data_IF_178708258926
#
_entry.id   IF_178708258926
#
_cell.length_a   1.000
_cell.length_b   1.000
_cell.length_c   1.000
_cell.angle_alpha   90.00
_cell.angle_beta   90.00
_cell.angle_gamma   90.00
#
_symmetry.space_group_name_H-M   'P 1'
#
loop_
_entity.id
_entity.type
_entity.pdbx_description
1 polymer ?
#
# COMPACT_ATOMS: atom_id res chain seq x y z
N UNK A 1 -0.75 -4.03 -31.47
CA UNK A 1 -1.84 -4.84 -31.07
C UNK A 1 -1.31 -5.33 -30.12
N UNK A 2 -0.25 -6.36 -29.97
CA UNK A 2 -0.26 -7.07 -28.77
C UNK A 2 0.97 -6.26 -28.00
N UNK A 3 1.63 -5.21 -28.36
CA UNK A 3 1.63 -3.95 -26.99
C UNK A 3 0.84 -3.54 -25.90
N UNK A 4 -0.36 -2.88 -26.79
CA UNK A 4 -1.26 -2.52 -25.77
C UNK A 4 -1.84 -2.98 -25.20
N UNK A 5 -2.16 -4.46 -25.64
CA UNK A 5 -2.83 -5.56 -24.89
C UNK A 5 -2.11 -5.90 -23.34
N UNK A 6 -1.04 -5.51 -23.61
CA UNK A 6 0.10 -6.01 -22.42
C UNK A 6 0.71 -4.55 -21.39
N UNK A 7 -0.16 -3.50 -22.40
CA UNK A 7 0.25 -2.31 -21.60
C UNK A 7 -1.34 -2.36 -20.35
N UNK A 8 -2.10 -2.28 -21.15
CA UNK A 8 -4.06 -2.19 -20.83
C UNK A 8 -3.99 -3.09 -19.38
N UNK A 9 -3.64 -4.55 -19.88
CA UNK A 9 -3.26 -5.62 -18.60
C UNK A 9 -2.61 -5.30 -17.47
N UNK A 10 -1.53 -5.16 -17.71
CA UNK A 10 -0.91 -4.04 -16.76
C UNK A 10 -1.32 -3.31 -15.29
N UNK A 11 -2.15 -2.19 -16.46
CA UNK A 11 -3.06 -0.55 -15.75
C UNK A 11 -3.74 -1.55 -15.15
N UNK A 12 -4.95 -2.71 -15.54
CA UNK A 12 -5.89 -2.94 -15.19
C UNK A 12 -5.68 -4.00 -13.98
N UNK A 13 -4.37 -4.40 -13.87
CA UNK A 13 -4.27 -4.89 -12.51
C UNK A 13 -3.90 -4.21 -11.71
N UNK A 14 -2.66 -3.54 -12.28
CA UNK A 14 -1.95 -2.04 -10.71
C UNK A 14 -3.37 -1.51 -10.26
N UNK A 15 -4.35 -1.18 -11.23
CA UNK A 15 -5.64 -0.29 -10.86
C UNK A 15 -6.45 -1.53 -9.43
N UNK A 16 -6.70 -2.54 -10.40
CA UNK A 16 -7.36 -3.75 -9.35
C UNK A 16 -6.83 -3.94 -7.61
N UNK A 17 -5.57 -3.83 -7.82
CA UNK A 17 -4.66 -4.43 -6.58
C UNK A 17 -4.81 -2.45 -6.05
N UNK A 18 -4.62 -1.42 -6.52
CA UNK A 18 -4.47 -0.68 -5.37
C UNK A 18 -5.83 -0.28 -4.90
N UNK A 19 -7.03 0.18 -5.83
CA UNK A 19 -8.53 -0.19 -5.31
C UNK A 19 -8.98 -1.42 -3.88
N UNK A 20 -8.16 -2.27 -4.25
CA UNK A 20 -8.30 -3.70 -3.52
C UNK A 20 -7.90 -3.31 -2.27
N UNK A 21 -6.39 -2.75 -2.08
CA UNK A 21 -5.26 -3.10 -1.92
C UNK A 21 -5.79 -1.27 -0.54
N UNK A 22 -6.35 -0.84 -1.30
CA UNK A 22 -6.96 0.76 -0.13
C UNK A 22 -8.29 0.37 0.13
N UNK A 23 -9.25 -0.70 -0.36
CA UNK A 23 -10.35 -0.84 0.52
C UNK A 23 -10.07 -2.22 1.75
N UNK A 24 -9.45 -2.89 1.86
CA UNK A 24 -9.03 -3.67 3.16
C UNK A 24 -8.36 -2.97 3.59
N UNK A 25 -7.52 -2.42 3.22
CA UNK A 25 -6.91 -1.21 4.38
C UNK A 25 -7.67 -0.71 5.17
N UNK A 26 -8.76 0.54 4.14
CA UNK A 26 -9.34 1.19 5.49
C UNK A 26 -10.82 -0.09 5.89
N UNK A 27 -10.83 -1.18 6.08
CA UNK A 27 -11.61 -2.29 6.21
C UNK A 27 -10.89 -2.32 7.57
N UNK A 28 -9.40 -2.61 7.37
CA UNK A 28 -8.69 -3.41 9.17
C UNK A 28 -8.71 -1.89 9.72
N UNK A 29 -8.61 -0.75 8.97
CA UNK A 29 -8.20 0.21 9.90
C UNK A 29 -9.31 0.83 10.71
N UNK A 30 -10.80 0.56 9.61
CA UNK A 30 -12.03 0.78 10.60
C UNK A 30 -12.40 -0.37 11.87
N UNK A 31 -11.80 -1.32 11.53
CA UNK A 31 -12.91 -2.49 12.58
C UNK A 31 -11.21 -2.35 13.75
N UNK A 32 -10.02 -1.86 13.61
CA UNK A 32 -8.56 -1.61 14.33
C UNK A 32 -9.47 -0.19 14.91
N UNK A 33 -9.56 0.51 14.73
CA UNK A 33 -10.38 1.64 15.07
C UNK A 33 -11.44 1.69 16.23
N UNK A 34 -12.41 0.73 16.14
CA UNK A 34 -13.13 -0.05 16.86
C UNK A 34 -12.76 -1.15 18.10
N UNK A 35 -12.32 -1.44 17.85
CA UNK A 35 -11.67 -2.77 18.66
C UNK A 35 -10.52 -2.60 19.21
N UNK A 36 -9.42 -2.25 18.26
CA UNK A 36 -8.52 -2.26 19.36
C UNK A 36 -8.12 -0.89 19.89
N UNK A 37 -8.16 0.12 19.19
CA UNK A 37 -8.08 1.14 19.55
C UNK A 37 -8.25 1.54 20.95
N UNK A 38 -7.21 1.95 22.02
CA UNK A 38 -7.45 2.28 23.12
C UNK A 38 -8.35 4.09 23.11
N UNK A 39 -8.00 4.47 21.70
CA UNK A 39 -8.90 6.12 21.75
C UNK A 39 -9.66 6.45 21.50
N UNK A 40 -10.70 5.15 21.38
CA UNK A 40 -12.11 5.01 21.08
C UNK A 40 -12.53 3.88 22.53
N UNK A 41 -12.82 4.44 23.19
CA UNK A 41 -13.38 3.67 24.59
C UNK A 41 -14.96 3.75 24.25
N UNK A 42 -15.36 4.62 23.77
CA UNK A 42 -17.10 4.37 23.10
C UNK A 42 -17.43 3.99 22.17
N UNK A 43 -16.49 2.99 21.25
CA UNK A 43 -16.46 2.26 20.25
C UNK A 43 -17.54 2.80 18.93
N UNK A 44 -17.31 3.93 19.04
CA UNK A 44 -17.90 4.41 17.58
C UNK A 44 -17.37 4.22 16.42
N UNK A 45 -18.09 4.33 15.18
CA UNK A 45 -17.41 4.01 13.78
C UNK A 45 -17.06 5.28 13.61
N UNK A 46 -15.78 5.26 13.69
CA UNK A 46 -15.01 6.43 13.01
C UNK A 46 -14.46 6.44 11.57
N UNK A 47 -14.96 6.99 10.43
CA UNK A 47 -14.03 6.75 9.14
C UNK A 47 -12.58 7.14 9.51
N UNK A 48 -11.52 5.55 9.07
CA UNK A 48 -10.50 5.52 8.65
C UNK A 48 -9.90 7.13 7.38
N UNK A 49 -8.53 7.59 8.07
CA UNK A 49 -8.43 8.08 6.58
C UNK A 49 -8.70 9.38 6.02
N UNK A 50 -8.54 9.65 4.70
CA UNK A 50 -9.09 11.49 4.38
C UNK A 50 -10.16 11.41 3.79
N UNK A 51 -10.17 10.57 2.76
CA UNK A 51 -11.11 9.93 2.31
C UNK A 51 -12.82 9.75 2.60
N UNK A 52 -13.87 10.41 2.05
CA UNK A 52 -15.42 9.82 2.54
C UNK A 52 -15.80 8.20 1.85
N UNK A 53 -15.57 7.14 2.84
CA UNK A 53 -15.89 6.00 1.87
C UNK A 53 -14.61 5.11 2.01
N UNK A 54 -14.55 3.73 1.27
CA UNK A 54 -13.91 2.41 2.11
C UNK A 54 -12.35 2.84 0.96
N UNK A 55 -11.80 3.87 0.86
CA UNK A 55 -10.68 3.80 0.18
C UNK A 55 -9.39 4.58 1.11
N UNK A 56 -8.69 3.79 1.31
CA UNK A 56 -7.25 4.68 2.31
C UNK A 56 -5.92 4.13 1.26
N UNK A 57 -5.60 5.33 0.37
CA UNK A 57 -4.73 5.08 -0.59
C UNK A 57 -3.45 4.85 -0.32
N UNK A 58 -2.85 4.73 1.27
CA UNK A 58 -1.64 4.67 1.19
C UNK A 58 -1.69 2.80 1.60
N UNK A 59 -2.61 2.70 1.62
CA UNK A 59 -2.67 0.91 1.36
C UNK A 59 -2.57 0.44 0.25
N UNK A 60 -3.62 1.16 -0.94
CA UNK A 60 -3.59 0.79 -2.16
C UNK A 60 -2.21 0.79 -2.65
N UNK A 61 -1.38 1.90 -2.67
CA UNK A 61 -0.20 2.20 -2.63
C UNK A 61 1.54 1.52 -2.45
N UNK A 62 0.91 1.19 -1.40
CA UNK A 62 1.45 0.16 -0.98
C UNK A 62 1.76 -1.60 -1.04
N UNK A 63 0.38 -1.88 -1.33
CA UNK A 63 0.32 -3.22 -1.91
C UNK A 63 0.96 -3.21 -3.37
N UNK A 64 0.06 -1.97 -4.07
CA UNK A 64 0.86 -1.80 -5.62
C UNK A 64 2.84 -2.31 -5.54
N UNK A 65 2.99 -1.85 -4.29
CA UNK A 65 4.78 -1.45 -4.67
C UNK A 65 5.29 -3.03 -4.16
N UNK A 66 4.57 -3.53 -2.95
CA UNK A 66 4.97 -4.91 -3.11
C UNK A 66 4.64 -6.13 -3.91
N UNK A 67 3.82 -5.97 -5.13
CA UNK A 67 3.57 -6.35 -5.85
C UNK A 67 4.29 -6.20 -7.18
N UNK A 68 5.14 -4.49 -7.33
CA UNK A 68 5.75 -4.85 -8.04
C UNK A 68 7.55 -5.18 -7.64
N UNK A 69 7.77 -4.81 -6.96
CA UNK A 69 8.87 -4.94 -6.37
C UNK A 69 9.88 -6.29 -6.87
N UNK A 70 9.03 -7.29 -6.30
CA UNK A 70 9.52 -8.73 -6.88
C UNK A 70 9.93 -9.12 -7.85
N UNK A 71 9.24 -8.13 -8.86
CA UNK A 71 9.10 -8.83 -10.51
C UNK A 71 10.49 -7.95 -11.24
N UNK A 72 10.88 -7.00 -10.89
CA UNK A 72 11.70 -5.91 -11.20
C UNK A 72 13.25 -6.65 -11.40
N UNK A 73 13.32 -7.87 -10.55
CA UNK A 73 14.82 -8.34 -10.49
C UNK A 73 14.89 -9.59 -11.89
N UNK A 74 13.73 -9.86 -12.70
CA UNK A 74 13.36 -10.71 -13.49
C UNK A 74 13.15 -9.82 -15.45
N UNK A 75 13.42 -8.27 -14.70
CA UNK A 75 13.33 -7.57 -16.02
C UNK A 75 14.27 -8.11 -17.00
N UNK A 76 13.66 -8.91 -18.21
CA UNK A 76 14.93 -9.38 -19.16
C UNK A 76 15.69 -10.46 -18.51
N UNK A 77 15.44 -11.17 -17.72
CA UNK A 77 15.51 -12.37 -17.25
C UNK A 77 15.01 -13.24 -17.24
N UNK A 78 14.74 -14.76 -17.77
CA UNK A 78 13.66 -15.65 -17.45
C UNK A 78 13.65 -16.13 -15.91
N UNK A 79 11.95 -16.19 -15.75
CA UNK A 79 11.37 -16.68 -14.54
C UNK A 79 12.38 -18.05 -13.59
N UNK A 80 12.29 -18.32 -15.00
CA UNK A 80 12.69 -20.42 -14.73
C UNK A 80 14.37 -20.24 -14.04
N UNK A 81 15.04 -18.92 -13.82
CA UNK A 81 16.46 -19.20 -13.18
C UNK A 81 16.20 -18.74 -12.08
N UNK A 82 15.20 -18.76 -11.04
CA UNK A 82 14.85 -18.21 -10.24
C UNK A 82 15.80 -17.26 -9.31
N UNK A 83 15.47 -16.69 -8.08
CA UNK A 83 15.81 -15.48 -7.25
C UNK A 83 17.07 -16.18 -6.45
N UNK A 84 18.66 -15.70 -6.33
CA UNK A 84 19.56 -15.94 -5.70
C UNK A 84 18.90 -15.80 -4.13
N UNK A 85 19.28 -16.42 -3.11
CA UNK A 85 18.89 -15.84 -1.91
C UNK A 85 19.51 -14.03 -1.09
N UNK A 86 20.71 -14.12 -1.91
CA UNK A 86 20.80 -12.78 -1.83
C UNK A 86 19.88 -11.65 -2.21
N UNK A 87 19.27 -12.00 -3.68
CA UNK A 87 18.45 -10.70 -4.15
C UNK A 87 17.17 -10.53 -3.58
N UNK A 88 16.32 -12.54 -2.97
CA UNK A 88 15.45 -11.99 -2.21
C UNK A 88 15.65 -11.24 -0.69
N UNK A 89 16.84 -11.24 -0.31
CA UNK A 89 17.05 -10.20 1.09
C UNK A 89 17.06 -8.73 0.57
N UNK A 90 18.14 -8.80 -0.61
CA UNK A 90 17.70 -7.43 -1.00
C UNK A 90 16.50 -6.74 -1.49
N UNK A 91 15.54 -7.39 -2.03
CA UNK A 91 14.02 -7.12 -2.30
C UNK A 91 13.29 -6.78 -1.72
N UNK A 92 13.57 -7.76 -0.14
CA UNK A 92 12.77 -7.25 0.84
C UNK A 92 13.18 -5.95 1.54
N UNK A 93 14.69 -5.61 1.70
CA UNK A 93 15.14 -4.70 2.72
C UNK A 93 14.49 -3.37 1.75
N UNK A 94 14.42 -3.65 0.27
CA UNK A 94 14.15 -2.51 -1.12
C UNK A 94 12.69 -2.08 -0.51
N UNK A 95 11.82 -3.63 -0.56
CA UNK A 95 10.61 -3.23 -0.17
C UNK A 95 10.27 -2.95 1.22
N UNK A 96 11.08 -2.71 2.51
CA UNK A 96 10.70 -2.00 3.61
C UNK A 96 11.07 -0.76 3.73
N UNK A 97 12.22 -0.67 2.42
CA UNK A 97 12.60 1.16 2.64
C UNK A 97 11.22 1.87 2.04
N UNK A 98 10.73 1.31 0.71
CA UNK A 98 9.71 2.06 -0.01
C UNK A 98 8.73 2.10 0.53
N UNK A 99 7.97 0.92 1.27
CA UNK A 99 6.91 1.41 2.53
C UNK A 99 7.32 2.22 3.37
N UNK A 100 8.57 2.67 4.21
CA UNK A 100 8.80 3.53 4.61
C UNK A 100 8.43 5.14 3.88
N UNK A 101 9.16 4.93 3.15
CA UNK A 101 8.91 6.44 2.21
C UNK A 101 7.92 6.88 1.55
N UNK A 102 6.71 5.61 1.55
CA UNK A 102 5.32 5.86 1.02
C UNK A 102 4.75 6.60 2.37
N UNK A 103 4.95 5.73 3.70
CA UNK A 103 4.33 6.09 4.77
C UNK A 103 4.85 7.66 4.88
N UNK A 104 6.27 7.91 5.23
CA UNK A 104 6.76 9.49 5.31
C UNK A 104 6.36 10.57 4.08
N UNK A 105 6.05 10.09 3.23
CA UNK A 105 5.54 11.31 2.10
C UNK A 105 4.07 11.21 2.19
N UNK A 106 2.96 10.17 3.00
CA UNK A 106 1.77 10.56 3.41
C UNK A 106 2.03 11.21 4.37
N UNK A 107 2.68 10.79 5.81
CA UNK A 107 2.71 11.94 7.02
C UNK A 107 3.37 13.34 6.44
N UNK A 108 4.15 14.02 5.39
CA UNK A 108 4.22 14.74 5.18
C UNK A 108 3.00 15.55 4.61
N UNK A 109 2.34 15.40 3.41
CA UNK A 109 1.23 16.03 3.10
C UNK A 109 -0.04 16.04 3.72
N UNK A 110 -0.14 15.30 4.89
CA UNK A 110 -1.30 15.19 5.62
C UNK A 110 -0.62 16.16 7.20
N UNK A 111 0.14 15.37 7.63
CA UNK A 111 0.75 17.04 8.80
C UNK A 111 1.52 17.99 8.78
N UNK A 112 2.27 17.92 7.60
CA UNK A 112 2.27 19.35 7.35
C UNK A 112 2.16 20.16 6.22
N UNK A 113 1.39 19.45 5.52
CA UNK A 113 0.56 20.54 4.30
C UNK A 113 -0.47 20.69 5.01
N UNK A 114 -1.44 19.54 5.33
CA UNK A 114 -3.01 19.94 5.46
C UNK A 114 -2.83 20.34 7.22
N UNK A 115 -2.19 19.78 7.80
CA UNK A 115 -2.26 20.31 9.37
C UNK A 115 -3.94 19.00 10.14
N UNK A 116 -4.03 18.26 9.27
CA UNK A 116 -4.38 16.91 9.59
C UNK A 116 -3.21 15.50 10.19
N UNK A 117 -3.72 14.97 11.28
CA UNK A 117 -3.05 13.94 12.08
C UNK A 117 -4.24 12.56 11.72
N UNK A 118 -3.89 11.99 10.53
CA UNK A 118 -5.21 10.88 10.22
C UNK A 118 -5.01 9.74 11.37
N UNK A 119 -3.67 9.12 11.62
CA UNK A 119 -3.16 7.88 11.99
C UNK A 119 -2.24 8.30 13.50
N UNK A 120 -2.72 7.84 14.56
CA UNK A 120 -1.90 8.13 15.80
C UNK A 120 -2.28 6.96 16.95
N UNK A 121 -1.53 5.94 17.03
CA UNK A 121 -1.27 4.51 17.61
C UNK A 121 -0.91 4.83 19.03
N UNK A 122 -0.21 6.24 19.64
CA UNK A 122 -0.16 6.51 20.68
C UNK A 122 -0.95 6.60 21.68
#
# INVERSE_FOLDING_TARGET
MEITNKFEAAFLSLAFLFMFGSMIGWVIELFFRRFISNKNPERKWINPGFLVGPCLPLYGFGLMVLFVMPIIPYLGRDYSEGMSVLQVILTILAMGVMMTLIEYIAGLIFIKGMKIKLWDYS
#
